data_IF_471669561260
#
_entry.id   IF_471669561260
#
_cell.length_a   1.000
_cell.length_b   1.000
_cell.length_c   1.000
_cell.angle_alpha   90.00
_cell.angle_beta   90.00
_cell.angle_gamma   90.00
#
_symmetry.space_group_name_H-M   'P 1'
#
loop_
_entity.id
_entity.type
_entity.pdbx_description
1 polymer ?
#
# COMPACT_ATOMS: atom_id res chain seq x y z
N UNK A 1 0.16 1.08 -8.89
CA UNK A 1 1.18 -0.32 -9.22
C UNK A 1 1.27 -1.52 -8.10
N UNK A 2 1.71 -2.45 -8.19
CA UNK A 2 1.47 -3.79 -7.57
C UNK A 2 2.83 -4.14 -6.43
N UNK A 3 2.62 -5.02 -5.42
CA UNK A 3 3.62 -4.89 -4.19
C UNK A 3 4.74 -3.66 -3.71
N UNK A 4 6.08 -3.62 -3.95
CA UNK A 4 6.55 -2.87 -4.29
C UNK A 4 6.58 -1.79 -5.24
N UNK A 5 5.78 -2.10 -5.98
CA UNK A 5 5.16 -0.68 -6.91
C UNK A 5 3.51 0.16 -6.24
N UNK A 6 3.24 -0.60 -5.37
CA UNK A 6 1.78 -0.05 -4.65
C UNK A 6 2.82 0.38 -3.13
N UNK A 7 4.07 0.05 -3.09
CA UNK A 7 4.39 0.84 -1.79
C UNK A 7 5.11 2.09 -2.70
N UNK A 8 5.61 2.43 -3.92
CA UNK A 8 6.35 3.45 -4.70
C UNK A 8 4.61 4.46 -4.86
N UNK A 9 3.74 3.92 -5.14
CA UNK A 9 2.30 4.61 -5.40
C UNK A 9 1.49 5.34 -4.83
N UNK A 10 2.13 4.60 -3.17
CA UNK A 10 1.69 5.32 -1.86
C UNK A 10 2.53 6.25 -1.29
N UNK A 11 4.36 6.22 -1.82
CA UNK A 11 4.69 6.95 -1.41
C UNK A 11 5.17 8.32 -1.74
N UNK A 12 4.79 7.82 -3.44
CA UNK A 12 5.24 9.02 -4.66
C UNK A 12 3.87 10.05 -3.94
N UNK A 13 2.29 9.51 -3.88
CA UNK A 13 1.40 10.70 -3.19
C UNK A 13 2.06 11.03 -1.76
N UNK A 14 2.47 10.01 -1.17
CA UNK A 14 2.74 10.99 0.67
C UNK A 14 3.86 11.51 0.36
N UNK A 15 5.32 11.45 0.05
CA UNK A 15 6.63 11.89 0.17
C UNK A 15 6.66 13.02 -1.23
N UNK A 16 5.75 13.01 -2.54
CA UNK A 16 5.48 14.13 -3.02
C UNK A 16 4.14 14.93 -3.56
N UNK A 17 3.91 15.39 -2.43
CA UNK A 17 2.78 15.46 -2.31
C UNK A 17 2.60 16.85 -3.65
N UNK A 18 1.02 16.65 -4.36
CA UNK A 18 0.97 17.67 -5.64
C UNK A 18 1.30 17.27 -6.76
N UNK A 19 1.74 16.06 -6.98
CA UNK A 19 2.67 15.57 -8.11
C UNK A 19 1.85 15.11 -9.07
N UNK A 20 1.05 14.23 -8.24
CA UNK A 20 -0.09 12.94 -8.69
C UNK A 20 -1.19 13.43 -8.38
N UNK A 21 -2.38 13.24 -9.59
CA UNK A 21 -3.40 13.70 -9.36
C UNK A 21 -4.41 12.34 -8.81
N UNK A 22 -4.06 11.34 -8.49
CA UNK A 22 -4.85 10.40 -7.88
C UNK A 22 -3.54 9.07 -7.86
N UNK A 23 -3.61 7.97 -6.98
CA UNK A 23 -2.71 6.98 -6.70
C UNK A 23 -3.90 5.43 -7.31
N UNK A 24 -2.92 4.49 -7.45
CA UNK A 24 -3.98 3.17 -7.13
C UNK A 24 -2.76 2.44 -6.75
N UNK A 25 -2.68 1.56 -5.85
CA UNK A 25 -1.97 0.95 -4.79
C UNK A 25 -2.36 -1.11 -4.88
N UNK A 26 -1.61 -1.80 -5.22
CA UNK A 26 -2.13 -3.40 -5.22
C UNK A 26 -1.17 -4.07 -4.40
N UNK A 27 -1.42 -4.79 -3.17
CA UNK A 27 -1.02 -5.55 -2.10
C UNK A 27 0.42 -4.76 -1.84
N UNK A 28 0.38 -3.70 -1.51
CA UNK A 28 1.09 -2.47 -0.99
C UNK A 28 1.81 -2.13 -0.06
N UNK A 29 3.12 -2.09 0.60
CA UNK A 29 3.69 -1.88 1.96
C UNK A 29 3.23 -0.15 2.07
N UNK A 30 2.70 -0.28 3.54
CA UNK A 30 2.52 0.92 4.11
C UNK A 30 3.33 1.49 4.88
N UNK A 31 3.79 0.59 5.75
CA UNK A 31 4.76 0.91 7.08
C UNK A 31 5.41 -0.39 6.82
N UNK A 32 6.63 0.33 6.76
CA UNK A 32 7.78 -0.47 6.70
C UNK A 32 8.41 -1.37 7.77
N UNK A 33 7.98 -0.09 9.14
CA UNK A 33 8.55 -0.75 10.76
C UNK A 33 7.88 -1.91 11.04
N UNK A 34 6.44 -1.81 10.38
CA UNK A 34 5.51 -3.00 10.59
C UNK A 34 6.06 -4.26 9.91
N UNK A 35 6.26 -3.93 9.06
CA UNK A 35 6.61 -5.50 7.93
C UNK A 35 7.72 -6.00 8.23
N UNK A 36 8.90 -4.95 8.79
CA UNK A 36 9.91 -6.00 9.42
C UNK A 36 9.90 -5.75 10.76
N UNK A 37 8.93 -5.90 11.53
CA UNK A 37 8.40 -6.51 12.93
C UNK A 37 8.09 -7.84 12.42
N UNK A 38 7.46 -7.72 11.32
CA UNK A 38 6.53 -8.96 11.27
C UNK A 38 7.71 -9.54 10.65
N UNK A 39 8.47 -9.87 9.76
CA UNK A 39 9.31 -10.55 8.73
C UNK A 39 10.47 -10.93 9.88
N UNK A 40 10.88 -10.15 10.98
CA UNK A 40 11.63 -10.71 12.52
C UNK A 40 11.03 -11.49 13.08
N UNK A 41 9.62 -11.51 13.44
CA UNK A 41 8.82 -12.37 14.11
C UNK A 41 8.75 -13.61 13.64
N UNK A 42 8.94 -13.89 12.24
CA UNK A 42 8.98 -15.01 11.05
C UNK A 42 10.11 -15.82 10.52
N UNK A 43 11.46 -15.02 11.66
CA UNK A 43 12.40 -14.79 11.20
C UNK A 43 13.02 -15.32 9.54
N UNK A 44 12.35 -14.27 9.20
CA UNK A 44 12.71 -14.00 7.86
C UNK A 44 13.59 -12.71 7.20
N UNK A 45 13.16 -11.64 8.42
CA UNK A 45 13.70 -10.32 8.29
C UNK A 45 15.34 -10.66 7.43
N UNK A 46 16.27 -11.60 7.72
CA UNK A 46 17.72 -11.40 7.10
C UNK A 46 17.61 -11.17 5.72
N UNK A 47 16.37 -11.85 5.04
CA UNK A 47 16.77 -12.05 3.66
C UNK A 47 16.26 -10.90 2.93
N UNK A 48 16.01 -10.29 3.76
CA UNK A 48 15.27 -8.63 3.45
C UNK A 48 15.86 -7.56 4.00
N UNK A 49 16.77 -7.50 5.28
CA UNK A 49 18.06 -6.44 5.30
C UNK A 49 18.38 -5.52 4.31
N UNK A 50 18.95 -6.28 3.97
CA UNK A 50 19.74 -5.49 2.40
C UNK A 50 18.60 -4.33 1.76
N UNK A 51 16.98 -5.21 1.49
CA UNK A 51 16.05 -4.38 0.61
C UNK A 51 15.64 -3.43 1.18
N UNK A 52 15.34 -3.66 2.52
CA UNK A 52 14.21 -2.74 3.17
C UNK A 52 15.09 -1.72 4.55
N UNK A 53 15.54 -2.56 5.14
CA UNK A 53 16.78 -1.56 5.81
C UNK A 53 16.63 -2.81 7.48
N UNK A 54 17.60 -2.39 8.78
CA UNK A 54 17.70 -2.81 9.90
C UNK A 54 16.34 -2.38 10.56
N UNK A 55 15.65 -2.32 11.21
CA UNK A 55 14.63 -1.29 12.30
C UNK A 55 15.13 -0.82 13.65
N UNK A 56 16.43 -1.58 13.51
CA UNK A 56 17.19 -0.68 14.73
C UNK A 56 18.00 0.42 14.66
N UNK A 57 19.00 0.00 12.89
CA UNK A 57 19.75 0.72 12.68
C UNK A 57 19.07 2.16 11.78
N UNK A 58 18.07 1.55 11.18
CA UNK A 58 17.52 2.36 10.11
C UNK A 58 16.12 3.13 10.50
N UNK A 59 15.82 3.25 11.74
CA UNK A 59 14.51 3.49 12.26
C UNK A 59 14.12 4.59 12.05
N UNK A 60 14.76 5.67 11.74
CA UNK A 60 14.56 7.05 11.40
C UNK A 60 13.81 6.97 9.67
N UNK A 61 14.81 6.21 8.92
CA UNK A 61 14.84 6.43 7.78
C UNK A 61 13.48 5.55 7.23
N UNK A 62 13.54 4.13 7.79
CA UNK A 62 11.79 3.30 7.44
C UNK A 62 10.68 4.12 8.48
N UNK A 63 10.71 5.36 8.43
CA UNK A 63 9.56 5.68 9.47
C UNK A 63 9.55 7.15 8.56
N UNK A 64 10.42 7.98 7.84
CA UNK A 64 10.49 8.60 6.97
C UNK A 64 9.69 8.28 5.68
N UNK A 65 10.35 7.12 5.58
CA UNK A 65 10.00 6.47 3.70
C UNK A 65 8.67 5.76 4.13
N UNK A 66 7.94 5.52 5.14
CA UNK A 66 6.43 4.76 5.27
C UNK A 66 5.40 6.06 4.53
N UNK A 67 4.60 5.16 4.17
CA UNK A 67 3.56 6.20 3.47
C UNK A 67 2.57 6.17 4.40
N UNK A 68 2.09 4.89 5.22
CA UNK A 68 1.41 5.21 6.33
C UNK A 68 1.60 6.47 7.56
N UNK A 69 3.00 6.64 7.87
CA UNK A 69 3.41 7.69 8.46
C UNK A 69 3.31 9.21 8.21
N UNK A 70 3.11 9.02 7.12
CA UNK A 70 2.91 10.60 6.20
C UNK A 70 1.79 10.63 5.54
N UNK A 71 0.58 9.91 6.50
CA UNK A 71 -1.02 9.82 5.98
C UNK A 71 -1.58 11.48 5.36
N UNK A 72 -0.97 12.59 6.49
CA UNK A 72 -1.28 14.22 6.61
C UNK A 72 -0.51 14.94 5.52
N UNK A 73 -0.09 14.51 4.99
CA UNK A 73 0.69 15.24 3.94
C UNK A 73 0.18 14.49 2.68
N UNK A 74 -0.68 13.54 2.61
CA UNK A 74 -1.41 12.87 1.44
C UNK A 74 -2.58 13.47 1.21
N UNK A 75 -3.06 14.20 -0.27
CA UNK A 75 -4.01 15.11 -1.03
C UNK A 75 -4.64 14.60 -1.81
N UNK A 76 -4.18 13.75 -2.44
CA UNK A 76 -4.49 12.70 -3.85
C UNK A 76 -5.66 12.01 -3.20
N UNK A 77 -7.13 11.24 -4.02
CA UNK A 77 -7.43 10.04 -3.93
C UNK A 77 -6.41 8.80 -3.79
N UNK A 78 -7.05 7.87 -3.02
CA UNK A 78 -6.05 6.59 -3.67
C UNK A 78 -6.69 5.58 -3.43
N UNK A 79 -6.81 4.71 -4.47
CA UNK A 79 -7.57 3.79 -4.66
C UNK A 79 -6.85 2.13 -3.80
N UNK A 80 -6.92 1.57 -3.50
CA UNK A 80 -6.09 0.54 -3.20
C UNK A 80 -6.60 -1.35 -3.41
N UNK A 81 -6.05 -2.50 -3.41
CA UNK A 81 -6.72 -3.55 -3.49
C UNK A 81 -5.76 -4.57 -2.60
N UNK A 82 -6.09 -5.42 -1.93
CA UNK A 82 -5.34 -6.21 -1.55
C UNK A 82 -5.85 -7.97 -1.66
N UNK A 83 -5.01 -9.15 -1.69
CA UNK A 83 -6.07 -10.51 -1.56
C UNK A 83 -5.70 -10.65 0.52
N UNK A 84 -7.04 -10.90 0.53
CA UNK A 84 -7.34 -11.39 2.39
C UNK A 84 -6.13 -12.40 3.03
N UNK A 85 -5.56 -13.27 2.11
CA UNK A 85 -4.68 -14.58 1.87
C UNK A 85 -3.13 -14.19 1.54
N UNK A 86 -2.89 -12.62 1.47
CA UNK A 86 -1.74 -12.58 1.43
C UNK A 86 -0.76 -12.90 2.34
N UNK A 87 0.54 -13.83 1.83
CA UNK A 87 1.66 -14.32 2.64
C UNK A 87 2.65 -13.59 2.41
N UNK A 88 2.59 -12.72 1.63
CA UNK A 88 3.76 -11.43 1.23
C UNK A 88 3.84 -10.36 1.92
N UNK A 89 2.73 -9.77 1.67
CA UNK A 89 2.35 -8.50 1.98
C UNK A 89 1.28 -8.83 2.89
N UNK A 90 1.07 -8.86 4.38
CA UNK A 90 -0.24 -9.27 5.04
C UNK A 90 -0.91 -7.80 4.51
N UNK A 91 -2.41 -7.90 4.15
CA UNK A 91 -3.62 -7.28 4.23
C UNK A 91 -3.76 -6.09 5.29
N UNK A 92 -3.39 -6.37 6.26
CA UNK A 92 -3.08 -5.64 7.09
C UNK A 92 -2.40 -3.80 7.17
N UNK A 93 -1.21 -4.00 6.47
CA UNK A 93 -0.55 -3.16 5.80
C UNK A 93 -1.86 -2.30 4.84
N UNK A 94 -2.84 -2.45 3.80
CA UNK A 94 -3.89 -1.82 3.14
C UNK A 94 -5.09 -1.34 4.35
N UNK A 95 -5.38 -2.40 5.43
CA UNK A 95 -6.26 -1.83 6.43
C UNK A 95 -5.73 -0.94 7.01
N UNK A 96 -4.43 -0.75 7.94
CA UNK A 96 -3.88 0.61 8.79
C UNK A 96 -3.82 1.11 8.05
N UNK A 97 -3.71 1.34 6.50
CA UNK A 97 -3.54 2.54 5.69
C UNK A 97 -5.06 3.53 5.47
N UNK A 98 -5.85 2.53 5.12
CA UNK A 98 -7.35 3.06 5.04
C UNK A 98 -7.79 3.70 6.10
N UNK A 99 -7.18 2.91 7.36
CA UNK A 99 -7.95 3.81 8.46
C UNK A 99 -7.44 4.69 8.85
N UNK A 100 -5.96 5.07 8.67
CA UNK A 100 -5.44 5.99 8.97
C UNK A 100 -5.80 7.14 7.93
N UNK A 101 -6.13 7.01 6.61
CA UNK A 101 -6.63 7.87 5.46
C UNK A 101 -7.82 8.34 6.23
N UNK A 102 -8.71 7.44 6.06
CA UNK A 102 -10.21 7.89 7.23
C UNK A 102 -10.21 8.87 8.23
N UNK A 103 -9.69 8.41 9.61
CA UNK A 103 -9.34 9.02 10.57
C UNK A 103 -8.44 10.88 10.69
N UNK A 104 -7.61 10.56 8.91
CA UNK A 104 -7.45 12.17 8.44
C UNK A 104 -8.10 12.75 7.79
N UNK A 105 -9.56 12.60 7.48
CA UNK A 105 -10.79 13.32 6.58
C UNK A 105 -9.84 12.99 5.21
N UNK A 106 -9.10 11.78 4.70
CA UNK A 106 -8.41 11.54 3.45
C UNK A 106 -9.31 10.95 2.12
N UNK A 107 -9.41 11.09 1.18
CA UNK A 107 -10.39 10.62 0.08
C UNK A 107 -9.33 8.91 0.04
N UNK A 108 -10.39 7.80 0.06
CA UNK A 108 -8.88 6.60 0.26
C UNK A 108 -9.91 5.39 0.32
N UNK A 109 -10.32 4.62 -0.78
CA UNK A 109 -11.07 3.41 -0.75
C UNK A 109 -9.90 1.50 -0.86
N UNK A 110 -10.31 1.34 -0.37
CA UNK A 110 -10.16 -0.31 -0.16
C UNK A 110 -10.74 -1.75 -0.78
N UNK A 111 -10.38 -2.08 -1.49
CA UNK A 111 -11.23 -3.48 -2.03
C UNK A 111 -10.11 -4.70 -1.76
N UNK A 112 -10.83 -5.53 -0.70
CA UNK A 112 -10.40 -6.56 -0.17
C UNK A 112 -10.68 -7.99 -1.31
N UNK A 113 -10.02 -8.73 -1.63
CA UNK A 113 -10.45 -10.00 -2.70
C UNK A 113 -10.12 -10.84 -1.28
N UNK A 114 -11.60 -12.18 -0.61
CA UNK A 114 -11.52 -12.81 0.04
C UNK A 114 -11.34 -14.42 -0.89
N UNK A 115 -10.08 -15.59 -0.31
CA UNK A 115 -9.35 -16.30 -1.11
C UNK A 115 -8.85 -15.58 -2.10
N UNK A 116 -7.99 -15.10 -1.76
CA UNK A 116 -6.79 -14.58 -3.09
C UNK A 116 -5.42 -13.78 -2.21
N UNK A 117 -4.69 -14.67 -2.64
CA UNK A 117 -3.60 -14.03 -2.42
C UNK A 117 -2.82 -13.02 -3.07
N UNK A 118 -1.38 -12.89 -2.73
CA UNK A 118 -0.74 -11.59 -3.26
C UNK A 118 -0.56 -11.44 -5.02
N UNK A 119 -1.21 -12.04 -5.53
CA UNK A 119 -1.44 -12.16 -7.06
C UNK A 119 -2.59 -12.20 -7.55
N UNK A 120 -3.49 -12.31 -6.94
CA UNK A 120 -5.20 -12.32 -7.07
C UNK A 120 -5.22 -13.65 -8.38
N UNK A 121 -5.98 -14.60 -8.56
CA UNK A 121 -5.76 -15.26 -9.34
C UNK A 121 -6.73 -15.80 -10.02
N UNK A 122 -8.07 -15.57 -9.22
CA UNK A 122 -9.18 -15.31 -9.85
C UNK A 122 -9.55 -14.44 -10.76
N UNK A 123 -10.04 -15.16 -12.05
CA UNK A 123 -9.97 -13.90 -13.22
C UNK A 123 -11.56 -13.56 -12.74
N UNK A 124 -12.65 -13.57 -12.12
CA UNK A 124 -13.38 -12.59 -11.52
C UNK A 124 -12.81 -11.53 -10.37
N UNK A 125 -11.59 -11.63 -9.81
CA UNK A 125 -10.97 -10.73 -9.16
C UNK A 125 -10.05 -9.87 -10.24
N UNK A 126 -9.55 -10.51 -10.85
CA UNK A 126 -8.81 -9.58 -11.89
C UNK A 126 -9.27 -8.71 -12.54
N UNK A 127 -10.49 -9.46 -12.96
CA UNK A 127 -11.49 -8.27 -14.07
C UNK A 127 -12.56 -7.28 -12.67
N UNK A 128 -12.14 -7.41 -11.91
CA UNK A 128 -12.62 -6.29 -10.83
C UNK A 128 -11.63 -5.75 -10.30
N UNK A 129 -10.53 -5.47 -10.59
CA UNK A 129 -9.34 -4.79 -10.49
C UNK A 129 -9.39 -3.98 -11.72
N UNK A 130 -9.16 -4.13 -12.82
CA UNK A 130 -9.25 -3.86 -13.85
C UNK A 130 -10.22 -2.61 -13.78
N UNK A 131 -11.63 -3.13 -13.99
CA UNK A 131 -12.94 -2.10 -13.75
C UNK A 131 -13.18 -1.31 -13.19
N UNK A 132 -12.69 -1.59 -11.48
CA UNK A 132 -12.44 -0.36 -10.27
C UNK A 132 -11.34 0.77 -10.67
N UNK A 133 -10.50 0.01 -11.40
CA UNK A 133 -9.48 0.94 -11.61
C UNK A 133 -9.84 1.99 -12.72
N UNK A 134 -10.39 1.27 -13.80
CA UNK A 134 -10.94 2.05 -15.20
C UNK A 134 -12.38 3.42 -14.39
N UNK A 135 -12.49 2.82 -14.01
CA UNK A 135 -13.93 3.85 -13.30
C UNK A 135 -12.79 4.94 -12.47
N UNK A 136 -12.29 4.52 -11.58
CA UNK A 136 -11.33 5.70 -10.38
C UNK A 136 -10.76 6.56 -11.44
N UNK A 137 -9.70 6.20 -11.94
CA UNK A 137 -9.11 6.94 -13.62
C UNK A 137 -9.89 7.72 -14.08
N UNK A 138 -11.09 7.24 -14.43
CA UNK A 138 -11.66 8.24 -15.18
C UNK A 138 -12.80 8.97 -14.71
N UNK A 139 -12.64 9.20 -12.82
CA UNK A 139 -13.03 9.92 -12.26
C UNK A 139 -12.16 10.91 -12.15
N UNK A 140 -10.90 10.76 -11.73
CA UNK A 140 -10.08 11.24 -10.97
C UNK A 140 -8.67 12.25 -11.89
N UNK A 141 -8.83 11.24 -13.28
CA UNK A 141 -7.90 12.19 -14.48
C UNK A 141 -8.59 12.99 -15.62
N UNK A 142 -9.78 12.80 -15.85
CA UNK A 142 -10.76 13.66 -16.94
C UNK A 142 -10.23 14.87 -16.33
N UNK A 143 -10.09 15.72 -17.42
CA UNK A 143 -10.41 17.26 -17.00
C UNK A 143 -11.66 18.11 -16.90
#
# INVERSE_FOLDING_TARGET
GWSYGGYAAMAGLALSPKVYKCGAAGAGISDLLTLTGQLRRENALRNWEDVIGDPTNDRERLIATSPYRQVSRITAPLLMFHGREDTVVPVLQSEKMLRALDQAGKSAELIVFEGEDHWIHKSSSGRRVLSELEKFLGQHLKK
#
